data_IF_092327021326
#
_entry.id   IF_092327021326
#
_cell.length_a   1.000
_cell.length_b   1.000
_cell.length_c   1.000
_cell.angle_alpha   90.00
_cell.angle_beta   90.00
_cell.angle_gamma   90.00
#
_symmetry.space_group_name_H-M   'P 1'
#
loop_
_entity.id
_entity.type
_entity.pdbx_description
1 polymer ?
#
# COMPACT_ATOMS: atom_id res chain seq x y z
N UNK A 1 28.67 17.88 3.56
CA UNK A 1 27.92 18.16 1.97
C UNK A 1 26.73 18.22 2.68
N UNK A 2 26.45 19.67 1.63
CA UNK A 2 24.91 19.91 1.24
C UNK A 2 23.75 19.26 0.87
N UNK A 3 22.90 19.95 2.22
CA UNK A 3 21.48 18.79 1.87
C UNK A 3 20.94 19.14 0.50
N UNK A 4 20.57 17.58 0.17
CA UNK A 4 19.82 17.83 -1.51
C UNK A 4 18.35 18.24 -1.14
N UNK A 5 17.69 18.86 -1.95
CA UNK A 5 16.72 19.19 -2.32
C UNK A 5 15.51 18.02 -2.96
N UNK A 6 14.55 16.99 -3.03
CA UNK A 6 13.88 16.57 -3.55
C UNK A 6 12.61 16.60 -3.97
N UNK A 7 12.04 17.17 -3.32
CA UNK A 7 10.38 18.27 -3.69
C UNK A 7 10.63 19.81 -4.01
N UNK A 8 10.11 20.20 -4.59
CA UNK A 8 10.08 21.34 -4.54
C UNK A 8 8.94 22.32 -5.33
N UNK A 9 8.33 22.80 -4.50
CA UNK A 9 6.72 23.47 -4.93
C UNK A 9 5.97 24.43 -4.56
N UNK A 10 5.47 25.42 -5.01
CA UNK A 10 4.68 26.42 -4.09
C UNK A 10 3.01 25.32 -4.06
N UNK A 11 2.48 25.79 -2.98
CA UNK A 11 1.13 25.52 -2.45
C UNK A 11 0.84 25.83 -1.68
N UNK A 12 -0.23 25.46 -0.61
CA UNK A 12 -1.01 26.08 1.04
C UNK A 12 -0.82 25.24 1.90
N UNK A 13 -0.57 25.77 2.72
CA UNK A 13 -0.58 24.94 3.87
C UNK A 13 -0.88 25.49 5.04
N UNK A 14 -1.26 24.55 6.08
CA UNK A 14 -1.14 25.35 7.73
C UNK A 14 -0.09 24.43 8.45
N UNK A 15 0.33 24.87 9.58
CA UNK A 15 1.76 24.25 9.96
C UNK A 15 1.74 24.74 11.54
N UNK A 16 0.62 24.98 12.17
CA UNK A 16 -0.05 25.58 13.43
C UNK A 16 -0.45 24.10 14.33
N UNK A 17 -0.52 24.08 15.79
CA UNK A 17 -0.96 23.21 16.32
C UNK A 17 -2.36 23.69 16.64
N UNK A 18 -2.86 25.05 16.37
CA UNK A 18 -4.29 25.78 16.39
C UNK A 18 -5.29 25.14 15.43
N UNK A 19 -6.17 24.46 14.85
CA UNK A 19 -6.89 24.50 14.05
C UNK A 19 -7.82 25.52 13.54
N UNK A 20 -7.45 26.55 13.38
CA UNK A 20 -8.33 28.19 12.88
C UNK A 20 -7.19 28.82 12.46
N UNK A 21 -6.39 28.67 11.36
CA UNK A 21 -5.29 29.50 10.98
C UNK A 21 -5.85 29.23 9.71
N UNK A 22 -6.02 30.32 8.53
CA UNK A 22 -6.25 30.08 7.08
C UNK A 22 -5.06 29.28 6.33
N UNK A 23 -4.75 28.56 5.32
CA UNK A 23 -3.63 27.93 4.99
C UNK A 23 -2.36 29.33 4.52
N UNK A 24 -1.67 29.15 4.89
CA UNK A 24 -0.63 30.30 3.91
C UNK A 24 -0.13 29.44 2.70
N UNK A 25 -0.15 30.15 1.74
CA UNK A 25 0.89 30.16 0.48
C UNK A 25 1.78 30.76 0.56
N UNK A 26 2.89 29.81 -0.01
CA UNK A 26 4.36 29.23 0.35
C UNK A 26 4.90 28.31 -0.64
N UNK A 27 6.67 28.11 -0.03
CA UNK A 27 6.98 27.51 -0.98
C UNK A 27 7.45 25.93 0.26
N UNK A 28 7.04 24.74 -0.58
CA UNK A 28 7.18 23.43 0.27
C UNK A 28 8.61 23.17 -0.31
N UNK A 29 9.42 22.66 0.26
CA UNK A 29 10.48 22.06 0.59
C UNK A 29 11.02 20.40 1.10
N UNK A 30 10.86 19.36 0.26
CA UNK A 30 11.71 18.31 1.09
C UNK A 30 13.23 17.73 0.88
N UNK A 31 13.59 17.23 1.58
CA UNK A 31 15.28 16.70 1.47
C UNK A 31 15.02 15.18 2.03
N UNK A 32 16.35 15.05 2.30
CA UNK A 32 16.16 13.48 2.98
C UNK A 32 16.15 13.44 4.52
N UNK A 33 16.68 15.06 5.22
CA UNK A 33 16.54 15.11 6.67
C UNK A 33 15.07 15.66 6.92
N UNK A 34 15.05 16.52 6.49
CA UNK A 34 13.76 17.76 6.75
C UNK A 34 12.56 18.40 5.64
N UNK A 35 11.34 18.39 5.99
CA UNK A 35 10.29 19.16 5.46
C UNK A 35 10.44 20.48 5.69
N UNK A 36 10.13 21.84 4.20
CA UNK A 36 10.12 23.05 5.02
C UNK A 36 9.16 23.88 4.51
N UNK A 37 8.31 24.41 5.30
CA UNK A 37 6.98 24.76 4.87
C UNK A 37 7.63 26.52 5.04
N UNK A 38 7.70 27.45 4.00
CA UNK A 38 8.27 28.82 4.10
C UNK A 38 7.42 29.51 3.03
N UNK A 39 6.96 30.33 3.82
CA UNK A 39 5.87 31.74 3.53
C UNK A 39 6.40 33.37 4.10
N UNK A 40 5.67 34.13 3.58
CA UNK A 40 6.10 35.57 3.84
C UNK A 40 6.12 35.84 5.44
N UNK A 41 5.07 35.37 6.37
CA UNK A 41 4.90 35.09 7.63
C UNK A 41 5.97 34.69 8.60
N UNK A 42 6.65 33.22 7.72
CA UNK A 42 7.66 32.62 8.52
C UNK A 42 7.68 31.61 7.73
N UNK A 43 8.24 30.41 8.57
CA UNK A 43 8.93 29.14 8.38
C UNK A 43 9.13 28.09 9.43
N UNK A 44 8.75 27.09 8.80
CA UNK A 44 8.15 25.93 9.85
C UNK A 44 9.44 25.06 8.97
N UNK A 45 10.01 24.33 10.23
CA UNK A 45 11.25 23.21 9.59
C UNK A 45 10.58 21.94 10.17
N UNK A 46 10.33 21.06 9.77
CA UNK A 46 10.06 19.59 10.54
C UNK A 46 10.74 18.61 9.97
N UNK A 47 11.73 17.82 11.04
CA UNK A 47 12.57 17.06 10.92
C UNK A 47 12.08 15.57 10.24
N UNK A 48 12.53 15.14 9.26
CA UNK A 48 11.69 13.94 8.95
C UNK A 48 12.20 12.69 10.21
N UNK A 49 12.87 12.73 10.58
CA UNK A 49 12.53 11.66 11.89
C UNK A 49 11.55 12.43 13.49
N UNK A 50 11.34 13.70 12.80
CA UNK A 50 9.87 13.81 14.17
C UNK A 50 8.82 13.65 13.39
N UNK A 51 8.71 13.11 11.98
CA UNK A 51 7.37 12.72 11.55
C UNK A 51 6.87 11.19 12.05
N UNK A 52 5.62 10.98 12.59
CA UNK A 52 5.07 9.73 12.76
C UNK A 52 3.64 8.96 12.29
N UNK A 53 3.07 9.89 11.78
CA UNK A 53 2.14 9.41 10.88
C UNK A 53 2.10 10.62 9.45
N UNK A 54 1.66 10.06 8.61
CA UNK A 54 1.23 10.54 7.17
C UNK A 54 -0.18 10.04 6.57
N UNK A 55 -1.05 10.99 6.54
CA UNK A 55 -2.29 10.55 5.41
C UNK A 55 -2.15 11.61 4.08
N UNK A 56 -2.66 11.05 3.33
CA UNK A 56 -3.36 11.26 1.77
C UNK A 56 -4.88 11.43 1.56
N UNK A 57 -5.33 12.50 1.10
CA UNK A 57 -6.72 12.62 1.01
C UNK A 57 -7.97 12.78 2.12
N UNK A 58 -7.12 12.72 3.02
CA UNK A 58 -7.95 13.20 4.55
C UNK A 58 -7.50 14.39 4.53
N UNK A 59 -8.91 15.08 4.82
CA UNK A 59 -9.03 16.63 5.30
C UNK A 59 -9.58 16.20 6.29
N UNK A 60 -8.50 16.90 7.65
CA UNK A 60 -9.59 17.08 8.73
C UNK A 60 -10.73 17.96 9.00
N UNK A 61 -11.91 17.17 9.59
CA UNK A 61 -13.08 17.85 10.09
C UNK A 61 -13.13 19.29 10.04
N UNK A 62 -12.04 20.12 10.36
CA UNK A 62 -12.19 21.46 11.14
C UNK A 62 -11.41 22.07 9.86
N UNK A 63 -10.95 21.38 8.72
CA UNK A 63 -10.68 22.46 7.91
C UNK A 63 -11.43 22.52 6.20
N UNK A 64 -12.55 21.99 6.50
CA UNK A 64 -13.52 22.52 6.07
C UNK A 64 -13.68 22.13 4.33
N UNK A 65 -14.76 22.01 3.31
CA UNK A 65 -15.17 21.54 1.96
C UNK A 65 -13.80 21.83 1.13
N UNK A 66 -12.71 22.68 1.07
CA UNK A 66 -11.99 23.39 -0.08
C UNK A 66 -11.12 23.00 -0.31
N UNK A 67 -10.32 21.87 -0.10
CA UNK A 67 -9.18 20.85 -0.10
C UNK A 67 -9.86 20.35 -1.48
N UNK A 68 -9.03 20.02 -2.31
CA UNK A 68 -8.96 19.11 -3.51
C UNK A 68 -8.17 17.99 -3.66
N UNK A 69 -6.88 18.28 -2.83
CA UNK A 69 -6.25 17.39 -2.53
C UNK A 69 -4.90 17.49 -1.27
N UNK A 70 -5.08 16.80 -0.28
CA UNK A 70 -4.09 17.10 0.49
C UNK A 70 -3.60 15.74 1.28
N UNK A 71 -1.96 16.31 1.83
CA UNK A 71 -1.12 15.74 2.51
C UNK A 71 -1.35 16.08 4.30
N UNK A 72 -1.85 15.25 4.93
CA UNK A 72 -1.52 15.12 6.42
C UNK A 72 -0.30 14.54 7.23
N UNK A 73 0.35 15.73 7.59
CA UNK A 73 1.63 15.55 8.32
C UNK A 73 1.92 15.27 9.71
N UNK A 74 1.79 14.10 10.74
CA UNK A 74 2.19 14.52 11.97
C UNK A 74 3.53 14.20 12.70
N UNK A 75 3.74 15.15 13.16
CA UNK A 75 4.88 15.16 13.82
C UNK A 75 5.51 15.59 15.38
N UNK A 76 6.29 15.57 16.25
CA UNK A 76 6.92 15.93 17.51
C UNK A 76 7.30 17.25 17.59
N UNK A 77 7.32 17.97 18.43
CA UNK A 77 8.01 19.17 18.49
C UNK A 77 8.19 19.70 20.00
N UNK A 78 9.24 19.25 20.64
CA UNK A 78 9.30 18.73 22.17
C UNK A 78 8.63 17.46 22.42
N UNK A 79 7.73 17.70 23.12
CA UNK A 79 6.69 17.00 24.40
C UNK A 79 5.36 17.22 23.37
N UNK A 80 5.18 17.63 22.20
CA UNK A 80 3.76 18.00 22.10
C UNK A 80 3.61 17.85 20.52
N UNK A 81 2.71 16.91 20.52
CA UNK A 81 1.99 16.51 19.00
C UNK A 81 1.78 17.24 18.04
N UNK A 82 2.05 17.84 16.68
CA UNK A 82 1.53 19.12 15.66
C UNK A 82 1.10 18.24 14.59
N UNK A 83 0.64 18.72 13.76
CA UNK A 83 -0.36 18.16 12.24
C UNK A 83 -0.18 19.45 11.35
N UNK A 84 0.87 18.89 10.09
CA UNK A 84 0.88 20.24 9.01
C UNK A 84 -0.08 19.58 8.29
N UNK A 85 -0.69 20.44 7.34
CA UNK A 85 -1.75 19.69 5.86
C UNK A 85 -0.68 20.41 4.75
N UNK A 86 -0.56 19.94 3.77
CA UNK A 86 -0.30 20.73 2.91
C UNK A 86 -1.29 20.19 1.56
N UNK A 87 -1.20 21.62 0.80
CA UNK A 87 -2.17 21.47 -0.34
C UNK A 87 -2.05 21.68 -1.59
N UNK A 88 -1.89 21.11 -2.82
CA UNK A 88 -2.13 21.44 -3.86
C UNK A 88 -2.75 20.74 -5.00
N UNK A 89 -2.76 21.12 -6.10
CA UNK A 89 -3.24 20.29 -7.39
C UNK A 89 -3.04 18.55 -7.12
N UNK A 90 -4.04 17.96 -7.58
CA UNK A 90 -3.51 16.36 -7.52
C UNK A 90 -2.27 16.11 -7.84
N UNK A 91 -2.14 15.99 -9.11
CA UNK A 91 -0.16 15.44 -9.94
C UNK A 91 0.88 15.84 -8.74
N UNK A 92 0.85 16.74 -7.90
CA UNK A 92 1.69 17.33 -6.86
C UNK A 92 1.63 16.80 -5.81
N UNK A 93 0.55 17.00 -5.32
CA UNK A 93 0.26 16.01 -3.87
C UNK A 93 0.02 14.33 -4.38
N UNK A 94 -0.26 13.87 -4.68
CA UNK A 94 0.26 12.41 -5.75
C UNK A 94 1.77 12.39 -5.73
N UNK A 95 2.62 13.14 -6.65
CA UNK A 95 4.10 13.18 -6.36
C UNK A 95 4.81 13.28 -5.28
N UNK A 96 4.37 14.14 -4.13
CA UNK A 96 5.01 14.78 -3.30
C UNK A 96 4.88 13.87 -2.28
N UNK A 97 3.54 12.86 -2.26
CA UNK A 97 2.92 11.84 -1.32
C UNK A 97 4.30 10.92 -1.55
N UNK A 98 4.53 10.38 -2.75
CA UNK A 98 5.34 9.27 -3.20
C UNK A 98 6.69 9.33 -2.91
N UNK A 99 7.48 10.78 -2.79
CA UNK A 99 8.79 11.27 -2.46
C UNK A 99 8.57 11.31 -1.03
N UNK A 100 7.67 11.78 -0.26
CA UNK A 100 7.53 11.72 1.69
C UNK A 100 7.57 10.54 1.83
N UNK A 101 7.03 9.59 1.04
CA UNK A 101 7.04 8.37 1.91
C UNK A 101 8.51 7.44 1.94
N UNK A 102 8.59 7.81 0.13
CA UNK A 102 10.53 7.31 0.02
C UNK A 102 11.29 7.88 0.76
N UNK A 103 11.44 9.13 1.60
CA UNK A 103 12.09 9.43 2.02
C UNK A 103 11.95 9.36 4.07
N UNK A 104 11.09 8.73 4.39
CA UNK A 104 10.80 8.60 5.43
C UNK A 104 10.98 7.03 5.70
N UNK A 105 10.68 5.87 4.21
CA UNK A 105 10.99 4.76 4.73
C UNK A 105 11.91 4.15 4.12
N UNK A 106 12.53 4.22 2.85
CA UNK A 106 13.73 3.94 2.49
C UNK A 106 15.16 4.08 3.17
N UNK A 107 15.89 3.04 2.25
CA UNK A 107 17.26 2.40 3.32
C UNK A 107 16.70 2.18 4.91
N UNK A 108 15.38 1.51 5.47
CA UNK A 108 15.24 1.23 6.15
C UNK A 108 15.73 -0.24 6.71
N UNK A 109 16.44 -0.70 7.73
CA UNK A 109 16.79 -2.32 7.91
C UNK A 109 15.14 -2.68 8.39
N UNK A 110 15.68 -3.81 7.97
CA UNK A 110 14.18 -4.98 8.19
C UNK A 110 15.08 -6.25 8.57
N UNK A 111 14.20 -7.17 9.25
CA UNK A 111 14.40 -8.75 9.38
C UNK A 111 13.52 -9.18 8.35
N UNK A 112 13.49 -9.57 7.64
CA UNK A 112 12.67 -10.12 6.40
C UNK A 112 12.77 -11.75 6.15
N UNK A 113 11.85 -12.49 6.21
CA UNK A 113 11.54 -14.31 5.85
C UNK A 113 11.32 -14.22 4.38
N UNK A 114 11.74 -14.21 3.59
CA UNK A 114 11.15 -14.89 2.37
C UNK A 114 11.40 -15.80 1.74
N UNK A 115 10.78 -16.69 1.09
CA UNK A 115 8.92 -17.45 1.34
C UNK A 115 9.24 -17.67 2.64
N UNK A 116 7.97 -17.03 3.52
CA UNK A 116 7.90 -17.45 4.72
C UNK A 116 6.73 -18.77 4.83
N UNK A 117 6.26 -18.66 3.31
CA UNK A 117 4.47 -19.69 3.11
C UNK A 117 5.07 -19.69 1.57
N UNK A 118 4.92 -21.26 1.12
CA UNK A 118 4.91 -21.16 -0.34
C UNK A 118 3.62 -22.26 -0.36
N UNK A 119 2.20 -22.09 -1.33
CA UNK A 119 1.31 -22.83 -1.69
C UNK A 119 0.61 -23.15 0.02
N UNK A 120 0.95 -22.07 0.82
CA UNK A 120 -0.12 -22.33 2.31
C UNK A 120 1.02 -22.65 3.12
N UNK A 121 2.46 -24.06 2.64
CA UNK A 121 2.81 -24.18 3.62
C UNK A 121 3.84 -23.87 4.20
N UNK A 122 4.58 -23.90 5.57
CA UNK A 122 5.50 -23.06 6.24
C UNK A 122 6.90 -23.49 5.23
N UNK A 123 7.77 -22.03 5.76
CA UNK A 123 9.25 -23.14 4.75
C UNK A 123 10.39 -22.90 5.43
N UNK A 124 11.38 -23.63 5.23
CA UNK A 124 12.77 -23.37 6.40
C UNK A 124 13.17 -22.34 5.86
N UNK A 125 13.06 -21.26 5.22
CA UNK A 125 13.53 -20.34 4.98
C UNK A 125 13.72 -19.20 6.67
N UNK A 126 15.34 -18.77 6.72
CA UNK A 126 15.29 -18.03 8.00
C UNK A 126 15.37 -16.93 7.74
N UNK A 127 14.85 -16.22 9.23
CA UNK A 127 15.08 -14.70 9.24
C UNK A 127 16.42 -13.99 8.37
N UNK A 128 16.48 -12.68 7.83
CA UNK A 128 17.63 -12.64 7.43
C UNK A 128 17.36 -10.74 7.39
N UNK A 129 18.94 -10.01 7.52
CA UNK A 129 18.84 -8.17 7.10
C UNK A 129 18.34 -8.00 5.80
N UNK A 130 17.43 -6.86 5.73
CA UNK A 130 17.16 -6.38 4.22
C UNK A 130 17.00 -4.86 4.55
N UNK A 131 17.54 -4.02 3.94
CA UNK A 131 16.81 -2.33 3.11
C UNK A 131 15.79 -2.87 2.55
N UNK A 132 14.61 -1.66 3.19
CA UNK A 132 13.52 -1.41 2.66
C UNK A 132 13.62 -0.31 1.15
N UNK A 133 13.00 -0.62 0.05
CA UNK A 133 12.90 0.47 -1.14
C UNK A 133 11.51 0.72 -1.39
N UNK A 134 11.41 1.75 -1.85
CA UNK A 134 9.83 2.07 -2.35
C UNK A 134 9.94 2.54 -3.85
N UNK A 135 8.99 1.59 -4.40
CA UNK A 135 8.89 1.79 -5.96
C UNK A 135 7.41 1.69 -6.19
N UNK A 136 7.11 2.79 -7.53
CA UNK A 136 5.59 2.67 -7.79
C UNK A 136 4.90 1.20 -8.08
N UNK A 137 3.87 1.52 -6.99
CA UNK A 137 3.30 0.04 -6.97
C UNK A 137 4.36 -1.18 -6.56
N UNK A 138 5.35 -0.59 -5.93
CA UNK A 138 5.94 -2.23 -5.71
C UNK A 138 7.11 -1.78 -4.29
N UNK A 139 7.33 -3.15 -3.43
CA UNK A 139 8.00 -2.83 -2.18
C UNK A 139 9.26 -3.80 -2.43
N UNK A 140 10.45 -3.32 -2.36
CA UNK A 140 11.68 -4.27 -2.15
C UNK A 140 12.33 -4.29 -1.36
N UNK A 141 12.78 -5.45 -1.38
CA UNK A 141 13.42 -5.63 0.18
C UNK A 141 14.98 -6.01 -0.61
N UNK A 142 16.31 -5.38 -0.36
CA UNK A 142 17.33 -5.63 -0.50
C UNK A 142 18.24 -6.35 0.72
N UNK A 143 18.73 -7.73 0.65
CA UNK A 143 19.45 -8.09 1.35
C UNK A 143 20.96 -8.19 1.28
N UNK A 144 22.32 -8.61 2.00
CA UNK A 144 23.19 -9.16 1.38
C UNK A 144 23.13 -10.33 0.46
N UNK A 145 22.27 -11.29 0.50
CA UNK A 145 22.55 -13.06 0.19
C UNK A 145 21.20 -12.86 -0.84
N UNK A 146 19.90 -11.97 -0.37
CA UNK A 146 18.86 -12.53 -1.41
C UNK A 146 18.23 -10.54 -1.82
N UNK A 147 17.48 -10.33 -2.90
CA UNK A 147 16.36 -9.64 -2.94
C UNK A 147 15.57 -9.87 -3.81
N UNK A 148 14.35 -9.68 -2.97
CA UNK A 148 13.16 -9.81 -3.37
C UNK A 148 12.65 -8.64 -3.72
N UNK A 149 10.86 -8.64 -4.47
CA UNK A 149 10.13 -7.38 -4.41
C UNK A 149 8.96 -7.99 -4.22
N UNK A 150 7.91 -7.56 -3.65
CA UNK A 150 6.57 -7.76 -3.66
C UNK A 150 6.18 -6.52 -4.65
N UNK A 151 5.32 -6.77 -5.42
CA UNK A 151 4.39 -6.13 -6.38
C UNK A 151 3.22 -5.77 -5.76
N UNK A 152 2.67 -4.71 -5.47
CA UNK A 152 1.78 -4.58 -4.53
C UNK A 152 0.34 -4.58 -5.41
N UNK A 153 0.41 -4.68 -6.68
CA UNK A 153 -1.01 -5.47 -7.50
C UNK A 153 -1.20 -7.07 -7.10
N UNK A 154 -0.04 -7.23 -6.94
CA UNK A 154 -0.38 -9.45 -6.72
C UNK A 154 -0.75 -9.30 -5.29
N UNK A 155 -0.87 -8.93 -3.94
CA UNK A 155 -1.27 -8.48 -3.30
C UNK A 155 -2.58 -8.92 -2.83
N UNK A 156 -2.34 -9.81 -1.90
CA UNK A 156 -4.09 -10.11 -1.75
C UNK A 156 -4.38 -10.22 -0.09
N UNK A 157 -3.38 -9.85 0.65
CA UNK A 157 -3.64 -8.89 2.39
C UNK A 157 -2.38 -8.82 3.04
N UNK A 158 -2.83 -7.54 4.04
CA UNK A 158 -1.41 -7.39 4.90
C UNK A 158 -1.98 -7.81 6.05
N UNK A 159 -1.73 -8.40 7.36
CA UNK A 159 -1.67 -8.37 8.27
C UNK A 159 -0.21 -8.00 9.09
N UNK A 160 -1.12 -7.10 10.35
CA UNK A 160 0.29 -6.99 11.43
C UNK A 160 -0.08 -7.70 12.54
N UNK A 161 0.89 -8.42 12.91
CA UNK A 161 1.24 -9.49 14.04
C UNK A 161 2.15 -9.21 14.71
N UNK A 162 2.30 -9.57 15.45
CA UNK A 162 3.17 -9.77 16.99
C UNK A 162 4.28 -11.19 16.80
N UNK A 163 5.37 -11.42 16.28
CA UNK A 163 6.35 -12.33 16.57
C UNK A 163 7.11 -12.51 17.14
N UNK A 164 8.01 -13.63 17.51
CA UNK A 164 9.25 -13.42 18.36
C UNK A 164 10.40 -14.03 17.27
N UNK A 165 11.49 -12.80 17.13
CA UNK A 165 12.25 -12.81 16.38
C UNK A 165 13.16 -12.38 17.54
N UNK A 166 14.42 -13.77 17.02
CA UNK A 166 15.64 -13.48 17.89
C UNK A 166 15.61 -13.27 19.80
N UNK A 167 14.41 -14.34 19.90
CA UNK A 167 13.86 -14.40 21.51
C UNK A 167 13.14 -12.93 21.82
N UNK A 168 12.82 -12.19 21.22
CA UNK A 168 11.95 -10.87 21.52
C UNK A 168 10.71 -10.95 20.58
N UNK A 169 9.88 -10.25 20.97
CA UNK A 169 8.29 -9.69 20.21
C UNK A 169 9.13 -8.78 19.35
N UNK A 170 8.25 -8.85 17.87
CA UNK A 170 8.37 -8.04 16.96
C UNK A 170 7.23 -7.23 16.76
N UNK A 171 7.07 -6.15 16.23
CA UNK A 171 6.10 -6.47 15.07
C UNK A 171 6.80 -6.62 13.57
N UNK A 172 5.55 -7.51 13.04
CA UNK A 172 5.74 -8.39 11.66
C UNK A 172 4.63 -8.19 11.36
N UNK A 173 5.01 -7.64 9.43
CA UNK A 173 4.13 -7.00 8.85
C UNK A 173 3.87 -8.34 7.84
N UNK A 174 2.79 -9.02 8.06
CA UNK A 174 2.54 -10.09 6.51
C UNK A 174 2.41 -10.02 5.58
N UNK A 175 2.75 -10.22 4.76
CA UNK A 175 1.88 -10.04 2.91
C UNK A 175 1.73 -11.07 2.30
N UNK A 176 0.48 -11.11 2.28
CA UNK A 176 0.05 -12.60 0.86
C UNK A 176 -0.01 -12.45 -0.19
N UNK A 177 0.77 -13.03 -1.27
CA UNK A 177 1.11 -12.48 -2.41
C UNK A 177 1.40 -13.46 -3.70
N UNK A 178 0.94 -13.38 -4.92
CA UNK A 178 0.61 -14.17 -5.99
C UNK A 178 1.98 -13.72 -6.82
N UNK A 179 2.75 -14.67 -6.81
CA UNK A 179 4.81 -14.68 -7.64
C UNK A 179 4.38 -16.12 -8.56
N UNK A 180 4.88 -15.83 -9.17
CA UNK A 180 4.57 -17.09 -10.73
C UNK A 180 3.42 -17.95 -10.75
N UNK A 181 2.38 -17.64 -10.34
CA UNK A 181 1.12 -18.64 -9.89
C UNK A 181 1.12 -19.06 -8.61
N UNK A 182 1.81 -18.98 -7.87
CA UNK A 182 1.91 -19.51 -6.55
C UNK A 182 1.57 -18.73 -5.24
N UNK A 183 0.67 -18.40 -4.39
CA UNK A 183 0.37 -18.24 -2.85
C UNK A 183 1.40 -18.02 -2.26
N UNK A 184 2.22 -16.63 -2.38
CA UNK A 184 3.32 -16.97 -1.50
C UNK A 184 2.88 -15.91 0.27
N UNK A 185 3.33 -16.14 1.30
CA UNK A 185 3.56 -15.27 2.09
C UNK A 185 5.42 -15.00 2.71
N UNK A 186 5.19 -13.07 2.98
CA UNK A 186 6.31 -13.19 3.02
C UNK A 186 6.40 -12.24 4.23
N UNK A 187 7.52 -12.41 5.50
CA UNK A 187 7.56 -11.41 6.52
C UNK A 187 8.89 -10.26 6.73
N UNK A 188 8.02 -9.23 6.65
CA UNK A 188 9.01 -8.03 7.36
C UNK A 188 9.05 -7.51 8.84
N UNK A 189 9.90 -7.78 9.70
CA UNK A 189 9.76 -6.98 10.93
C UNK A 189 11.02 -5.46 10.86
N UNK A 190 10.35 -4.97 11.47
CA UNK A 190 10.59 -3.13 11.93
C UNK A 190 11.40 -2.42 13.46
N UNK A 191 11.92 -2.76 13.69
CA UNK A 191 12.18 -2.22 15.21
C UNK A 191 12.10 -0.64 15.47
N UNK A 192 11.21 -0.04 14.88
CA UNK A 192 10.51 1.08 14.61
C UNK A 192 8.81 1.10 14.72
N UNK A 193 8.26 0.89 15.61
CA UNK A 193 6.76 1.25 15.67
C UNK A 193 6.43 2.15 14.41
N UNK A 194 6.66 3.49 15.06
CA UNK A 194 6.60 5.36 13.83
C UNK A 194 6.54 4.42 12.43
N UNK A 195 7.49 3.73 11.83
CA UNK A 195 7.99 3.42 10.44
C UNK A 195 7.15 2.54 10.48
N UNK A 196 6.60 1.31 11.02
CA UNK A 196 5.93 0.35 10.86
C UNK A 196 4.07 1.31 10.47
N UNK A 197 4.16 2.37 11.20
CA UNK A 197 3.03 3.33 10.92
C UNK A 197 2.60 3.43 9.99
N UNK A 198 3.42 4.56 9.67
CA UNK A 198 3.86 4.93 8.02
C UNK A 198 4.12 3.78 7.05
N UNK A 199 4.55 2.75 6.92
CA UNK A 199 4.51 2.01 6.36
C UNK A 199 3.12 1.36 5.87
N UNK A 200 2.39 0.88 6.91
CA UNK A 200 1.01 0.91 6.43
C UNK A 200 -0.02 1.08 5.86
N UNK A 201 0.31 2.75 6.51
CA UNK A 201 -0.47 4.07 5.28
C UNK A 201 0.15 3.89 4.01
N UNK A 202 1.01 3.87 3.95
CA UNK A 202 1.83 3.59 2.36
C UNK A 202 1.52 2.45 1.90
N UNK A 203 0.78 1.16 2.56
CA UNK A 203 0.32 0.12 1.78
C UNK A 203 -0.74 0.15 2.13
N UNK A 204 -1.56 0.75 2.86
CA UNK A 204 -3.27 1.18 2.42
C UNK A 204 -3.50 1.88 1.28
N UNK A 205 -2.24 3.15 0.71
CA UNK A 205 -3.19 3.79 -0.04
C UNK A 205 -2.70 3.66 -1.40
N UNK A 206 -1.64 2.54 -1.29
CA UNK A 206 -1.26 1.55 -2.65
C UNK A 206 -2.33 0.89 -3.23
N UNK A 207 -2.90 0.39 -2.01
CA UNK A 207 -3.95 -0.99 -1.91
C UNK A 207 -5.14 -0.57 -2.44
N UNK A 208 -5.70 0.83 -1.51
CA UNK A 208 -6.71 1.50 -1.99
C UNK A 208 -6.66 1.95 -3.51
N UNK A 209 -5.57 2.44 -4.04
CA UNK A 209 -5.62 2.97 -5.66
C UNK A 209 -6.02 1.59 -6.57
N UNK A 210 -5.16 0.63 -5.83
CA UNK A 210 -5.69 -1.07 -6.46
C UNK A 210 -7.04 -1.15 -6.88
N UNK A 211 -8.04 -0.87 -5.68
CA UNK A 211 -9.32 -1.50 -5.05
C UNK A 211 -9.89 -0.42 -5.74
N UNK A 212 -9.85 1.16 -5.85
CA UNK A 212 -10.83 2.09 -6.49
C UNK A 212 -10.70 1.84 -7.93
N UNK A 213 -9.47 1.25 -8.72
CA UNK A 213 -9.22 0.64 -10.26
C UNK A 213 -10.19 -0.24 -10.29
N UNK A 214 -10.57 -0.98 -9.20
CA UNK A 214 -11.42 -2.15 -9.21
C UNK A 214 -13.13 -2.22 -9.37
N UNK A 215 -13.35 -1.00 -8.45
CA UNK A 215 -14.78 -0.33 -8.34
C UNK A 215 -15.39 0.45 -9.69
N UNK A 216 -14.15 0.85 -10.26
CA UNK A 216 -14.22 1.60 -11.76
C UNK A 216 -14.82 0.32 -12.78
N UNK A 217 -14.95 -1.40 -12.36
CA UNK A 217 -15.12 -1.85 -12.94
C UNK A 217 -16.64 -2.61 -12.66
N UNK A 218 -17.38 -2.66 -13.10
CA UNK A 218 -18.44 -3.35 -12.83
C UNK A 218 -18.77 -4.96 -13.10
N UNK A 219 -19.12 -5.63 -12.41
CA UNK A 219 -19.15 -6.79 -12.56
C UNK A 219 -20.43 -7.82 -12.75
N UNK A 220 -21.53 -8.59 -13.01
CA UNK A 220 -22.35 -9.05 -13.30
C UNK A 220 -22.31 -9.83 -12.06
N UNK A 221 -23.68 -10.44 -11.60
CA UNK A 221 -23.96 -11.97 -10.82
C UNK A 221 -22.70 -13.05 -11.51
N UNK A 222 -23.35 -13.53 -13.10
CA UNK A 222 -22.72 -14.41 -13.67
C UNK A 222 -20.93 -14.11 -13.48
N UNK A 223 -20.58 -12.70 -13.82
CA UNK A 223 -19.29 -12.71 -13.90
C UNK A 223 -18.20 -13.12 -12.31
N UNK A 224 -19.01 -12.38 -10.73
CA UNK A 224 -18.60 -12.70 -9.40
C UNK A 224 -18.91 -14.14 -9.28
N UNK A 225 -20.27 -14.73 -10.07
CA UNK A 225 -20.22 -16.60 -9.39
C UNK A 225 -19.12 -17.16 -10.12
N UNK A 226 -18.42 -16.82 -11.66
CA UNK A 226 -17.44 -17.38 -12.06
C UNK A 226 -16.07 -16.69 -11.22
N UNK A 227 -15.71 -15.83 -11.00
CA UNK A 227 -14.93 -15.78 -10.32
C UNK A 227 -14.95 -16.53 -8.83
N UNK A 228 -15.81 -16.81 -8.48
CA UNK A 228 -15.75 -17.35 -6.95
C UNK A 228 -15.48 -18.55 -7.51
N UNK A 229 -15.92 -19.46 -8.10
CA UNK A 229 -16.11 -20.92 -8.97
C UNK A 229 -14.65 -20.71 -9.28
N UNK A 230 -13.81 -20.23 -10.23
CA UNK A 230 -12.44 -20.15 -10.37
C UNK A 230 -11.57 -20.15 -8.60
N UNK A 231 -12.15 -19.36 -8.14
CA UNK A 231 -11.55 -19.68 -6.53
C UNK A 231 -11.30 -20.99 -5.96
N UNK A 232 -12.84 -21.31 -5.92
CA UNK A 232 -12.86 -22.42 -5.24
C UNK A 232 -12.70 -23.25 -5.85
N UNK A 233 -12.53 -23.72 -6.76
CA UNK A 233 -12.63 -25.15 -7.84
C UNK A 233 -10.83 -25.25 -7.95
N UNK A 234 -10.63 -26.27 -7.57
CA UNK A 234 -9.18 -27.23 -7.93
C UNK A 234 -9.31 -27.61 -9.56
N UNK A 235 -8.08 -28.14 -9.96
CA UNK A 235 -7.89 -28.29 -11.71
C UNK A 235 -8.98 -29.63 -11.30
N UNK A 236 -9.44 -29.44 -13.26
CA UNK A 236 -10.27 -31.20 -13.79
C UNK A 236 -11.71 -30.45 -13.27
N UNK A 237 -12.40 -29.55 -12.67
CA UNK A 237 -13.90 -29.39 -12.51
C UNK A 237 -14.30 -28.35 -13.49
N UNK A 238 -15.08 -28.83 -14.03
CA UNK A 238 -16.11 -28.48 -15.14
C UNK A 238 -17.00 -26.98 -15.03
N UNK A 239 -16.10 -25.67 -14.66
CA UNK A 239 -16.62 -24.34 -14.12
C UNK A 239 -18.07 -24.36 -14.52
N UNK A 240 -18.55 -24.72 -16.03
CA UNK A 240 -20.45 -24.23 -16.51
C UNK A 240 -20.97 -25.55 -16.07
N UNK A 241 -20.87 -26.20 -14.97
CA UNK A 241 -21.46 -27.09 -14.34
C UNK A 241 -21.80 -26.20 -12.89
N UNK A 242 -20.57 -25.74 -12.73
CA UNK A 242 -20.37 -24.96 -11.37
C UNK A 242 -21.22 -23.57 -11.31
N UNK A 243 -21.45 -23.27 -11.82
CA UNK A 243 -21.93 -21.74 -12.87
C UNK A 243 -23.59 -22.30 -13.10
N UNK A 244 -23.89 -23.23 -13.72
CA UNK A 244 -24.72 -23.63 -14.28
C UNK A 244 -25.37 -22.50 -15.69
N UNK A 245 -24.29 -22.79 -16.03
CA UNK A 245 -24.56 -21.63 -17.46
C UNK A 245 -24.00 -22.30 -18.43
N UNK A 246 -24.92 -22.42 -19.76
CA UNK A 246 -23.88 -22.83 -21.15
C UNK A 246 -22.20 -22.51 -21.20
N UNK A 247 -21.83 -23.55 -22.07
CA UNK A 247 -19.97 -23.63 -22.12
C UNK A 247 -19.97 -22.76 -22.90
N UNK A 248 -20.61 -22.12 -24.28
CA UNK A 248 -20.18 -20.78 -24.98
C UNK A 248 -20.29 -19.18 -23.97
N UNK A 249 -21.29 -19.40 -23.18
CA UNK A 249 -21.50 -18.25 -22.25
C UNK A 249 -20.25 -18.39 -21.53
N UNK A 250 -20.16 -19.12 -20.69
CA UNK A 250 -18.81 -18.97 -19.62
C UNK A 250 -17.65 -18.90 -20.90
N UNK A 251 -17.52 -18.98 -22.21
CA UNK A 251 -16.47 -18.19 -22.32
C UNK A 251 -15.96 -17.01 -22.74
N UNK A 252 -17.31 -16.61 -22.79
CA UNK A 252 -17.66 -14.97 -22.87
C UNK A 252 -17.63 -14.14 -21.62
N UNK A 253 -17.61 -14.78 -20.07
CA UNK A 253 -17.73 -14.03 -19.39
C UNK A 253 -16.04 -14.26 -19.00
N UNK A 254 -15.12 -15.70 -19.21
CA UNK A 254 -13.90 -15.68 -19.29
C UNK A 254 -13.64 -14.76 -20.01
N UNK A 255 -13.37 -14.65 -21.17
CA UNK A 255 -12.88 -13.15 -22.01
C UNK A 255 -13.28 -12.13 -21.16
N UNK A 256 -14.67 -11.58 -20.37
CA UNK A 256 -15.12 -10.11 -19.79
C UNK A 256 -13.82 -10.07 -19.01
N UNK A 257 -13.55 -11.39 -17.68
CA UNK A 257 -12.98 -11.01 -16.74
C UNK A 257 -11.37 -11.04 -17.04
N UNK A 258 -11.14 -11.89 -18.05
CA UNK A 258 -9.49 -11.63 -18.51
C UNK A 258 -9.39 -9.88 -18.80
N UNK A 259 -10.69 -9.67 -19.55
CA UNK A 259 -10.68 -8.48 -20.54
C UNK A 259 -10.50 -7.19 -18.90
N UNK A 260 -11.14 -7.02 -18.14
CA UNK A 260 -11.10 -6.42 -16.62
C UNK A 260 -9.51 -6.80 -16.01
N UNK A 261 -8.80 -7.70 -16.24
CA UNK A 261 -7.82 -8.25 -15.93
C UNK A 261 -7.92 -8.98 -14.49
N UNK A 262 -9.22 -9.71 -14.05
CA UNK A 262 -9.25 -10.34 -12.72
C UNK A 262 -8.91 -11.82 -12.86
N UNK A 263 -8.90 -12.38 -14.11
CA UNK A 263 -8.21 -13.91 -14.40
C UNK A 263 -7.03 -13.66 -15.36
N UNK A 264 -5.82 -14.99 -15.74
CA UNK A 264 -4.88 -15.07 -16.32
C UNK A 264 -4.91 -16.04 -16.58
N UNK A 265 -4.38 -16.36 -18.35
CA UNK A 265 -4.04 -18.20 -18.77
C UNK A 265 -2.75 -18.19 -17.43
N UNK A 266 -3.08 -19.67 -16.81
CA UNK A 266 -2.25 -20.22 -15.89
C UNK A 266 -1.38 -21.33 -17.13
N UNK A 267 -0.25 -22.15 -16.36
CA UNK A 267 0.12 -23.08 -17.01
C UNK A 267 -0.69 -24.20 -17.77
N UNK A 268 -1.76 -24.56 -16.93
CA UNK A 268 -2.38 -25.63 -17.28
C UNK A 268 -4.14 -25.04 -17.86
N UNK A 269 -4.24 -24.07 -16.73
CA UNK A 269 -5.84 -23.66 -16.37
C UNK A 269 -5.91 -21.97 -16.01
N UNK A 270 -7.32 -21.15 -16.25
CA UNK A 270 -7.39 -20.56 -16.01
C UNK A 270 -7.39 -20.13 -14.69
N UNK A 271 -6.58 -18.73 -13.52
CA UNK A 271 -6.32 -18.41 -13.01
C UNK A 271 -6.51 -17.12 -12.53
N UNK A 272 -7.32 -16.60 -11.23
CA UNK A 272 -7.29 -15.71 -10.15
C UNK A 272 -5.87 -14.72 -10.56
N UNK A 273 -6.08 -13.44 -10.81
CA UNK A 273 -5.08 -12.31 -10.57
C UNK A 273 -5.19 -11.76 -9.22
N UNK A 274 -4.23 -11.55 -8.78
CA UNK A 274 -4.46 -11.24 -7.57
C UNK A 274 -5.60 -9.64 -7.18
N UNK A 275 -5.88 -9.10 -8.54
CA UNK A 275 -6.89 -8.47 -8.83
C UNK A 275 -8.48 -9.18 -8.11
N UNK A 276 -8.37 -10.31 -9.30
CA UNK A 276 -9.52 -11.35 -9.35
C UNK A 276 -9.79 -11.60 -7.73
N UNK A 277 -8.74 -12.03 -6.87
CA UNK A 277 -8.71 -12.90 -5.72
C UNK A 277 -8.99 -11.48 -4.56
N UNK A 278 -8.57 -10.50 -4.90
CA UNK A 278 -9.14 -9.30 -3.69
C UNK A 278 -10.66 -9.17 -3.87
N UNK A 279 -11.22 -8.98 -5.33
CA UNK A 279 -12.97 -9.25 -5.69
C UNK A 279 -13.43 -10.24 -4.76
N UNK A 280 -12.96 -11.59 -4.99
CA UNK A 280 -13.52 -12.74 -4.26
C UNK A 280 -13.36 -12.68 -2.45
N UNK A 281 -12.21 -12.12 -2.49
CA UNK A 281 -11.95 -12.10 -0.86
C UNK A 281 -13.28 -11.15 0.05
N UNK A 282 -13.09 -10.14 -0.86
CA UNK A 282 -14.26 -8.99 -0.36
C UNK A 282 -15.57 -9.49 -0.18
N UNK A 283 -15.82 -9.74 -1.62
CA UNK A 283 -16.86 -10.89 -1.41
C UNK A 283 -17.68 -11.65 -0.80
N UNK A 284 -16.39 -12.75 -0.09
CA UNK A 284 -16.51 -13.96 1.12
C UNK A 284 -16.91 -13.19 2.21
N UNK A 285 -16.31 -12.26 2.42
CA UNK A 285 -16.45 -11.07 4.03
C UNK A 285 -17.89 -10.59 3.68
N UNK A 286 -18.60 -10.42 2.86
CA UNK A 286 -20.22 -9.84 2.56
C UNK A 286 -20.82 -10.75 3.05
N UNK A 287 -20.79 -12.52 2.66
CA UNK A 287 -21.59 -13.67 3.02
C UNK A 287 -21.77 -14.21 4.32
N UNK A 288 -20.66 -13.67 5.13
CA UNK A 288 -20.50 -14.09 6.59
C UNK A 288 -20.91 -12.97 7.50
N UNK A 289 -21.90 -11.68 6.80
CA UNK A 289 -22.08 -11.31 7.70
C UNK A 289 -23.80 -11.14 7.39
#
# INVERSE_FOLDING_TARGET
MSESVIADFVGKFNASASERGEPATGRILLSQKRLVLAADAGKTTIPLSAIFDVAVGHVPQDLGKFFDSTVTIAFRKGDHRHVAAVEAGDDKIEKFSTVLFKALLNETTMTVKHPARLGGRVTDAAFHPAKLYLKPRMVRFKGPDSTFTVDLSTVTSFERSQREIDGKPREVLSVRHMQDGQAMTSLAAIDSGRKMSILGRYLRLEYSDIVADLEDTSLSEDETELLVAVYSTGSGVSLAKVVDVEPSQVQMLLSDLRNKGLIADGQDETELTAKGRIVVSDKLEDVNT
#
